data_IF_564332987767
#
_entry.id   IF_564332987767
#
_cell.length_a   1.000
_cell.length_b   1.000
_cell.length_c   1.000
_cell.angle_alpha   90.00
_cell.angle_beta   90.00
_cell.angle_gamma   90.00
#
_symmetry.space_group_name_H-M   'P 1'
#
loop_
_entity.id
_entity.type
_entity.pdbx_description
1 polymer ?
#
# COMPACT_ATOMS: atom_id res chain seq x y z
N UNK A 1 -37.34 38.73 22.71
CA UNK A 1 -36.25 38.83 22.03
C UNK A 1 -35.73 37.36 21.70
N UNK A 2 -36.05 37.26 20.35
CA UNK A 2 -35.99 36.08 19.65
C UNK A 2 -34.36 35.74 19.12
N UNK A 3 -33.25 34.95 19.96
CA UNK A 3 -32.20 34.28 19.54
C UNK A 3 -31.92 34.05 18.02
N UNK A 4 -31.85 34.38 17.07
CA UNK A 4 -31.22 33.56 15.97
C UNK A 4 -29.92 33.39 15.85
N UNK A 5 -29.95 31.75 16.29
CA UNK A 5 -28.68 31.06 15.90
C UNK A 5 -28.46 30.06 14.65
N UNK A 6 -27.90 30.92 14.02
CA UNK A 6 -27.14 30.72 12.66
C UNK A 6 -26.29 29.08 12.78
N UNK A 7 -27.34 28.35 12.32
CA UNK A 7 -26.52 27.20 12.17
C UNK A 7 -25.97 27.02 10.99
N UNK A 8 -24.28 26.60 11.13
CA UNK A 8 -23.65 26.42 10.12
C UNK A 8 -24.05 24.64 9.53
N UNK A 9 -24.85 24.61 8.92
CA UNK A 9 -24.57 23.82 7.78
C UNK A 9 -23.00 23.57 7.25
N UNK A 10 -22.50 22.59 7.61
CA UNK A 10 -20.90 22.21 7.27
C UNK A 10 -21.36 21.86 5.63
N UNK A 11 -21.23 22.63 4.11
CA UNK A 11 -21.49 21.82 3.01
C UNK A 11 -20.96 20.90 3.11
N UNK A 12 -21.62 19.74 2.47
CA UNK A 12 -21.36 18.09 2.15
C UNK A 12 -20.04 18.16 1.10
N UNK A 13 -20.05 19.27 0.11
CA UNK A 13 -18.52 18.97 -0.87
C UNK A 13 -17.31 19.87 -0.18
N UNK A 14 -17.10 20.72 1.20
CA UNK A 14 -16.11 20.74 1.73
C UNK A 14 -16.39 20.02 2.58
N UNK A 15 -17.01 19.14 3.61
CA UNK A 15 -16.55 17.83 4.06
C UNK A 15 -15.76 16.73 3.00
N UNK A 16 -16.36 16.48 1.92
CA UNK A 16 -15.19 15.75 1.33
C UNK A 16 -14.13 15.91 0.51
N UNK A 17 -13.82 17.12 0.35
CA UNK A 17 -12.78 17.39 -0.17
C UNK A 17 -11.88 17.37 1.11
N UNK A 18 -12.19 17.83 2.59
CA UNK A 18 -11.73 17.70 3.68
C UNK A 18 -11.05 16.34 3.96
N UNK A 19 -11.78 15.21 3.60
CA UNK A 19 -12.01 13.42 3.50
C UNK A 19 -10.76 13.34 2.67
N UNK A 20 -10.69 13.91 1.39
CA UNK A 20 -9.89 13.39 0.64
C UNK A 20 -8.42 14.01 0.98
N UNK A 21 -8.88 15.07 1.10
CA UNK A 21 -7.14 16.08 1.51
C UNK A 21 -6.81 15.07 2.57
N UNK A 22 -7.57 14.07 3.57
CA UNK A 22 -6.90 13.93 4.78
C UNK A 22 -6.38 12.33 3.98
N UNK A 23 -7.29 11.56 3.19
CA UNK A 23 -6.69 10.48 2.41
C UNK A 23 -5.44 10.71 2.28
N UNK A 24 -5.54 11.78 1.00
CA UNK A 24 -4.02 11.78 0.48
C UNK A 24 -2.80 12.35 1.71
N UNK A 25 -3.66 12.95 2.37
CA UNK A 25 -1.82 13.31 3.37
C UNK A 25 -1.57 11.78 4.12
N UNK A 26 -2.38 10.87 4.69
CA UNK A 26 -2.32 9.51 4.90
C UNK A 26 -1.37 8.62 4.28
N UNK A 27 -1.24 9.07 2.58
CA UNK A 27 -1.02 7.90 1.33
C UNK A 27 0.55 7.75 1.45
N UNK A 28 0.68 8.98 1.93
CA UNK A 28 2.69 8.92 2.13
C UNK A 28 3.11 7.91 3.02
N UNK A 29 2.43 7.89 4.10
CA UNK A 29 2.55 7.25 5.42
C UNK A 29 2.40 5.94 5.01
N UNK A 30 0.87 5.54 4.38
CA UNK A 30 0.87 3.90 4.22
C UNK A 30 1.39 3.95 3.13
N UNK A 31 2.52 4.20 2.30
CA UNK A 31 3.48 3.73 1.02
C UNK A 31 4.73 3.23 1.53
N UNK A 32 4.87 4.00 2.63
CA UNK A 32 6.11 3.82 3.40
C UNK A 32 5.92 2.15 4.43
N UNK A 33 4.78 2.54 4.79
CA UNK A 33 4.56 1.21 5.58
C UNK A 33 4.44 0.05 4.30
N UNK A 34 3.76 0.21 3.94
CA UNK A 34 3.60 -1.12 2.48
C UNK A 34 5.19 -1.64 2.17
N UNK A 35 6.24 -0.59 1.71
CA UNK A 35 7.30 -0.88 1.61
C UNK A 35 7.87 -1.45 2.80
N UNK A 36 7.81 -1.23 4.00
CA UNK A 36 8.00 -1.83 5.40
C UNK A 36 7.96 -3.52 5.41
N UNK A 37 6.58 -3.30 5.31
CA UNK A 37 5.95 -4.04 5.03
C UNK A 37 6.38 -5.92 3.92
N UNK A 38 6.38 -4.86 2.95
CA UNK A 38 7.06 -5.91 1.75
C UNK A 38 8.49 -5.87 1.86
N UNK A 39 9.26 -5.33 2.42
CA UNK A 39 11.02 -5.45 2.67
C UNK A 39 10.84 -7.13 3.92
N UNK A 40 10.16 -7.37 4.45
CA UNK A 40 10.19 -8.06 5.71
C UNK A 40 9.69 -9.32 5.07
N UNK A 41 8.45 -9.22 4.38
CA UNK A 41 7.97 -10.44 3.80
C UNK A 41 8.68 -10.96 2.62
N UNK A 42 9.35 -9.94 1.85
CA UNK A 42 10.27 -10.53 0.78
C UNK A 42 11.62 -11.18 1.55
N UNK A 43 11.93 -10.63 2.26
CA UNK A 43 13.52 -11.81 3.11
C UNK A 43 12.24 -12.65 3.16
N UNK A 44 11.50 -12.89 3.86
CA UNK A 44 11.22 -14.42 4.36
C UNK A 44 10.45 -15.49 3.03
N UNK A 45 10.37 -14.99 1.84
CA UNK A 45 9.86 -15.51 0.71
C UNK A 45 11.68 -15.82 0.02
N UNK A 46 12.54 -14.74 0.14
CA UNK A 46 13.89 -15.49 -0.32
C UNK A 46 14.69 -16.58 0.51
N UNK A 47 14.15 -16.95 2.29
CA UNK A 47 14.53 -17.87 2.76
C UNK A 47 13.96 -18.97 2.60
N UNK A 48 12.69 -19.28 2.53
CA UNK A 48 12.04 -20.10 1.64
C UNK A 48 12.02 -20.71 0.24
N UNK A 49 12.77 -19.85 -0.64
CA UNK A 49 13.05 -20.36 -2.03
C UNK A 49 14.83 -21.63 -1.68
N UNK A 50 15.24 -20.35 -0.90
CA UNK A 50 16.69 -21.16 -0.78
C UNK A 50 16.67 -22.10 -0.40
N UNK A 51 15.62 -22.66 0.66
CA UNK A 51 15.63 -23.88 1.56
C UNK A 51 15.01 -25.02 0.75
N UNK A 52 13.79 -24.51 -0.02
CA UNK A 52 13.84 -25.49 -0.94
C UNK A 52 14.39 -26.08 -1.95
N UNK A 53 15.29 -24.58 -2.59
CA UNK A 53 16.55 -25.32 -3.17
C UNK A 53 17.64 -25.86 -2.96
N UNK A 54 18.13 -25.68 -1.46
CA UNK A 54 18.73 -26.50 -0.83
C UNK A 54 18.37 -27.91 -0.94
N UNK A 55 17.63 -28.32 -0.06
CA UNK A 55 15.83 -29.70 -0.17
C UNK A 55 16.25 -30.20 -1.60
N UNK A 56 16.41 -29.89 -2.57
CA UNK A 56 16.42 -30.67 -3.82
C UNK A 56 14.99 -30.56 -4.03
N UNK A 57 14.13 -29.72 -4.22
CA UNK A 57 12.68 -30.06 -4.61
C UNK A 57 12.44 -29.68 -5.78
N UNK A 58 11.64 -30.92 -6.64
CA UNK A 58 11.55 -30.10 -8.33
C UNK A 58 10.72 -28.76 -8.55
N UNK A 59 9.97 -28.50 -7.50
CA UNK A 59 9.29 -26.86 -7.65
C UNK A 59 9.90 -26.23 -7.34
N UNK A 60 11.10 -25.94 -6.83
CA UNK A 60 11.89 -25.06 -6.61
C UNK A 60 11.99 -23.88 -7.44
N UNK A 61 11.69 -23.81 -8.58
CA UNK A 61 12.15 -23.33 -9.50
C UNK A 61 10.62 -22.34 -9.94
N UNK A 62 9.90 -22.96 -9.76
CA UNK A 62 8.17 -22.49 -9.79
C UNK A 62 8.29 -21.55 -8.13
N UNK A 63 8.65 -21.84 -7.30
CA UNK A 63 8.29 -20.91 -6.18
C UNK A 63 9.48 -19.67 -6.03
N UNK A 64 10.69 -19.75 -6.97
CA UNK A 64 11.21 -19.08 -6.91
C UNK A 64 10.99 -17.76 -7.67
N UNK A 65 10.24 -18.31 -9.07
CA UNK A 65 9.81 -17.64 -9.77
C UNK A 65 8.32 -17.22 -9.58
N UNK A 66 7.36 -17.30 -8.75
CA UNK A 66 6.30 -17.17 -8.22
C UNK A 66 6.58 -15.61 -6.84
N UNK A 67 7.82 -16.13 -6.27
CA UNK A 67 8.53 -14.87 -5.23
C UNK A 67 8.98 -13.32 -5.86
N UNK A 68 9.42 -13.69 -7.01
CA UNK A 68 10.29 -12.93 -7.64
C UNK A 68 9.36 -11.86 -8.75
N UNK A 69 8.23 -12.34 -9.12
CA UNK A 69 7.17 -12.16 -9.23
C UNK A 69 6.56 -11.03 -8.16
N UNK A 70 6.68 -11.70 -7.27
CA UNK A 70 5.55 -11.29 -5.60
C UNK A 70 6.48 -9.94 -5.58
N UNK A 71 8.03 -9.96 -5.62
CA UNK A 71 8.78 -8.71 -5.36
C UNK A 71 8.74 -7.35 -6.47
N UNK A 72 8.73 -7.65 -7.66
CA UNK A 72 8.58 -7.20 -8.58
C UNK A 72 6.98 -6.22 -8.12
N UNK A 73 6.37 -6.82 -8.45
CA UNK A 73 4.51 -6.55 -8.12
C UNK A 73 4.47 -5.68 -6.91
N UNK A 74 5.25 -5.90 -5.90
CA UNK A 74 5.76 -4.71 -4.97
C UNK A 74 6.15 -3.18 -5.35
N UNK A 75 7.48 -3.36 -5.67
CA UNK A 75 7.51 -2.13 -6.15
C UNK A 75 6.69 -1.54 -7.30
N UNK A 76 6.27 -2.25 -8.25
CA UNK A 76 4.88 -1.42 -9.37
C UNK A 76 3.88 -0.88 -8.61
N UNK A 77 3.52 -1.72 -7.61
CA UNK A 77 2.17 -1.39 -6.84
C UNK A 77 2.40 0.20 -6.50
N UNK A 78 3.77 0.22 -5.98
CA UNK A 78 4.08 1.67 -5.45
C UNK A 78 3.97 3.17 -6.24
N UNK A 79 4.50 2.76 -7.39
CA UNK A 79 4.75 3.57 -8.65
C UNK A 79 2.98 3.91 -9.06
N UNK A 80 2.48 2.85 -9.49
CA UNK A 80 0.99 3.11 -9.55
C UNK A 80 0.05 3.42 -8.55
N UNK A 81 0.27 3.26 -7.67
CA UNK A 81 -0.39 3.69 -6.05
C UNK A 81 -0.08 5.82 -6.29
N UNK A 82 1.55 5.80 -6.61
CA UNK A 82 1.31 6.80 -6.39
C UNK A 82 0.83 8.21 -7.70
N UNK A 83 0.89 7.43 -8.99
CA UNK A 83 0.22 7.96 -9.95
C UNK A 83 -1.12 8.16 -10.05
N UNK A 84 -2.00 7.62 -9.52
CA UNK A 84 -3.41 7.50 -9.35
C UNK A 84 -3.62 8.32 -8.32
N UNK A 85 -2.92 8.57 -7.19
CA UNK A 85 -3.42 9.95 -6.46
C UNK A 85 -2.58 11.41 -7.08
N UNK A 86 -1.59 11.39 -8.16
CA UNK A 86 -1.25 12.64 -8.71
C UNK A 86 0.28 12.75 -7.99
N UNK A 87 0.78 11.68 -7.41
CA UNK A 87 2.00 12.23 -6.75
C UNK A 87 3.25 11.69 -7.69
#
# INVERSE_FOLDING_TARGET
MLCNFSLFAQDGAAGINEATNKVKGYFDSGCNLMYAIGAVVGLIGAIKVFNKWNAGEPDTSKVAAAWFGSCIFLVVVATVLKSFFGI
#
